data_IF_494967686506
#
_entry.id   IF_494967686506
#
_cell.length_a   1.000
_cell.length_b   1.000
_cell.length_c   1.000
_cell.angle_alpha   90.00
_cell.angle_beta   90.00
_cell.angle_gamma   90.00
#
_symmetry.space_group_name_H-M   'P 1'
#
loop_
_entity.id
_entity.type
_entity.pdbx_description
1 polymer ?
#
# COMPACT_ATOMS: atom_id res chain seq x y z
N UNK A 1 1.40 -27.68 -34.15
CA UNK A 1 2.99 -28.49 -33.26
C UNK A 1 3.85 -27.47 -32.67
N UNK A 2 4.57 -26.44 -33.48
CA UNK A 2 5.06 -25.19 -33.31
C UNK A 2 4.96 -24.63 -32.55
N UNK A 3 3.51 -23.79 -32.04
CA UNK A 3 3.34 -22.70 -31.18
C UNK A 3 3.36 -23.06 -30.02
N UNK A 4 3.23 -24.67 -29.53
CA UNK A 4 2.93 -24.75 -28.40
C UNK A 4 4.70 -24.87 -27.37
N UNK A 5 5.28 -25.43 -28.52
CA UNK A 5 7.04 -25.55 -28.03
C UNK A 5 7.91 -24.00 -28.08
N UNK A 6 7.30 -23.24 -29.15
CA UNK A 6 7.79 -21.75 -28.92
C UNK A 6 7.32 -20.80 -27.72
N UNK A 7 5.85 -21.71 -27.01
CA UNK A 7 5.60 -20.78 -26.04
C UNK A 7 6.20 -21.31 -24.76
N UNK A 8 6.32 -22.55 -24.71
CA UNK A 8 7.16 -22.90 -23.98
C UNK A 8 8.46 -22.71 -23.88
N UNK A 9 9.10 -22.16 -24.92
CA UNK A 9 10.56 -21.94 -24.39
C UNK A 9 10.80 -19.81 -24.25
N UNK A 10 9.22 -19.51 -24.64
CA UNK A 10 9.19 -18.56 -24.18
C UNK A 10 8.82 -18.05 -22.51
N UNK A 11 7.88 -19.09 -22.16
CA UNK A 11 7.82 -19.44 -20.69
C UNK A 11 9.16 -19.64 -20.03
N UNK A 12 9.69 -20.21 -19.91
CA UNK A 12 10.82 -20.77 -19.97
C UNK A 12 12.24 -20.02 -19.76
N UNK A 13 11.81 -18.40 -20.52
CA UNK A 13 12.58 -17.77 -20.67
C UNK A 13 13.07 -17.16 -19.54
N UNK A 14 14.48 -17.32 -18.55
CA UNK A 14 14.97 -16.80 -17.13
C UNK A 14 14.31 -15.19 -17.31
N UNK A 15 14.13 -14.22 -17.97
CA UNK A 15 13.88 -12.61 -17.83
C UNK A 15 12.67 -12.87 -17.92
N UNK A 16 11.67 -13.43 -18.10
CA UNK A 16 9.98 -13.57 -17.95
C UNK A 16 9.93 -14.41 -16.52
N UNK A 17 10.74 -15.66 -16.73
CA UNK A 17 10.52 -15.95 -15.23
C UNK A 17 10.68 -15.00 -14.04
N UNK A 18 11.74 -14.54 -13.83
CA UNK A 18 12.64 -13.19 -12.72
C UNK A 18 11.10 -12.27 -13.04
N UNK A 19 10.62 -11.96 -13.94
CA UNK A 19 10.07 -10.69 -13.61
C UNK A 19 8.39 -11.19 -13.40
N UNK A 20 8.36 -12.30 -14.09
CA UNK A 20 6.61 -12.79 -13.09
C UNK A 20 7.08 -12.74 -11.79
N UNK A 21 8.37 -13.49 -11.20
CA UNK A 21 8.25 -13.43 -9.78
C UNK A 21 7.88 -12.37 -9.26
N UNK A 22 8.81 -11.39 -9.82
CA UNK A 22 8.75 -9.77 -9.45
C UNK A 22 7.57 -9.13 -9.52
N UNK A 23 6.66 -9.29 -10.02
CA UNK A 23 5.31 -8.95 -10.03
C UNK A 23 4.72 -10.00 -9.15
N UNK A 24 4.87 -10.84 -9.11
CA UNK A 24 3.63 -12.20 -7.77
C UNK A 24 4.54 -11.78 -6.81
N UNK A 25 5.74 -11.65 -6.33
CA UNK A 25 6.12 -10.90 -4.76
C UNK A 25 5.75 -9.44 -4.91
N UNK A 26 6.10 -8.54 -5.39
CA UNK A 26 5.39 -7.14 -5.24
C UNK A 26 4.22 -7.06 -4.94
N UNK A 27 3.25 -8.09 -5.42
CA UNK A 27 1.90 -7.91 -5.48
C UNK A 27 1.45 -8.28 -3.96
N UNK A 28 1.77 -9.14 -3.94
CA UNK A 28 1.85 -9.72 -1.96
C UNK A 28 2.13 -8.89 -0.99
N UNK A 29 3.52 -8.51 -1.10
CA UNK A 29 4.18 -7.51 -0.34
C UNK A 29 3.44 -6.06 -0.22
N UNK A 30 2.75 -5.50 -1.56
CA UNK A 30 2.24 -4.53 -1.56
C UNK A 30 0.65 -4.79 -0.61
N UNK A 31 0.15 -6.09 -1.01
CA UNK A 31 -0.61 -6.40 0.26
C UNK A 31 -0.44 -6.30 2.19
N UNK A 32 0.53 -6.96 2.21
CA UNK A 32 1.31 -6.69 3.47
C UNK A 32 1.41 -5.06 4.27
N UNK A 33 1.93 -4.20 3.68
CA UNK A 33 1.69 -2.85 3.57
C UNK A 33 0.47 -2.24 3.48
N UNK A 34 -0.21 -2.62 2.80
CA UNK A 34 -1.85 -1.79 2.79
C UNK A 34 -2.33 -2.73 3.92
N UNK A 35 -2.12 -3.80 4.65
CA UNK A 35 -2.55 -4.42 5.78
C UNK A 35 -2.07 -3.50 6.97
N UNK A 36 -0.87 -3.72 6.82
CA UNK A 36 -0.04 -2.36 7.83
C UNK A 36 -0.46 -0.97 8.13
N UNK A 37 -0.76 -0.81 7.45
CA UNK A 37 -1.29 0.74 6.99
C UNK A 37 -2.82 0.74 7.40
N UNK A 38 -3.90 0.07 6.97
CA UNK A 38 -4.84 0.32 7.26
C UNK A 38 -6.18 -0.15 8.30
N UNK A 39 -5.44 -1.51 8.81
CA UNK A 39 -5.54 -2.17 9.99
C UNK A 39 -4.92 -1.80 11.46
N UNK A 40 -3.57 -1.32 11.00
CA UNK A 40 -2.67 -1.10 12.39
C UNK A 40 -2.49 0.28 12.44
N UNK A 41 -1.77 1.24 11.66
CA UNK A 41 -1.49 2.48 11.49
C UNK A 41 -3.29 3.36 11.00
N UNK A 42 -3.45 3.11 10.70
CA UNK A 42 -4.74 3.79 10.55
C UNK A 42 -6.00 3.99 11.68
N UNK A 43 -6.00 3.21 12.52
CA UNK A 43 -6.67 2.86 13.75
C UNK A 43 -5.99 3.35 14.82
N UNK A 44 -4.79 3.36 14.67
CA UNK A 44 -3.49 3.92 15.92
C UNK A 44 -3.57 5.53 15.54
N UNK A 45 -3.44 6.27 14.90
CA UNK A 45 -3.59 7.23 14.29
C UNK A 45 -5.01 7.94 14.43
N UNK A 46 -5.71 7.39 13.59
CA UNK A 46 -6.77 8.42 13.25
C UNK A 46 -7.76 8.05 14.54
N UNK A 47 -8.02 7.21 15.12
CA UNK A 47 -8.78 6.85 16.44
C UNK A 47 -8.70 8.17 17.59
N UNK A 48 -7.39 8.16 17.90
CA UNK A 48 -7.13 9.68 18.77
C UNK A 48 -7.72 11.31 18.09
N UNK A 49 -7.26 10.69 17.22
CA UNK A 49 -7.52 12.27 16.09
C UNK A 49 -9.35 12.48 15.45
N UNK A 50 -9.71 11.63 15.78
CA UNK A 50 -11.12 11.74 15.70
C UNK A 50 -12.21 11.57 17.34
N UNK A 51 -11.52 11.25 18.01
CA UNK A 51 -11.58 11.37 19.58
C UNK A 51 -11.38 12.87 20.17
N UNK A 52 -10.28 13.39 19.32
CA UNK A 52 -9.99 14.50 19.86
C UNK A 52 -10.81 15.36 19.14
N UNK A 53 -11.41 15.92 17.99
CA UNK A 53 -12.52 16.37 17.25
C UNK A 53 -13.90 16.22 17.49
N UNK A 54 -14.66 14.76 18.00
CA UNK A 54 -15.78 14.74 18.20
C UNK A 54 -16.56 13.76 17.04
N UNK A 55 -15.38 13.74 15.92
CA UNK A 55 -16.71 12.52 14.74
C UNK A 55 -16.01 11.22 14.94
N UNK A 56 -16.66 10.65 14.46
CA UNK A 56 -16.77 9.13 14.75
C UNK A 56 -16.20 8.61 13.08
N UNK A 57 -15.92 8.96 12.08
CA UNK A 57 -15.50 8.52 11.30
C UNK A 57 -14.66 9.28 10.57
N UNK A 58 -13.87 8.86 9.51
CA UNK A 58 -13.16 10.05 8.47
C UNK A 58 -13.87 10.38 7.08
N UNK A 59 -14.97 9.68 7.20
CA UNK A 59 -16.14 10.34 5.91
C UNK A 59 -17.01 11.46 6.29
N UNK A 60 -16.67 12.17 7.71
CA UNK A 60 -17.85 13.21 8.20
C UNK A 60 -16.60 13.96 8.43
N UNK A 61 -15.31 14.61 7.82
CA UNK A 61 -14.95 15.69 7.20
C UNK A 61 -15.91 16.42 6.13
N UNK A 62 -17.16 16.58 6.17
CA UNK A 62 -17.79 17.44 5.45
C UNK A 62 -17.96 18.67 6.88
N UNK A 63 -17.53 19.81 6.49
CA UNK A 63 -18.37 21.31 7.00
C UNK A 63 -19.58 20.55 6.88
N UNK A 64 -20.04 20.89 7.81
CA UNK A 64 -22.22 20.75 7.85
C UNK A 64 -22.64 21.75 6.84
N UNK A 65 -22.83 21.50 5.99
CA UNK A 65 -23.46 22.04 4.99
C UNK A 65 -22.86 22.39 3.29
N UNK A 66 -21.88 21.42 2.73
CA UNK A 66 -21.48 21.06 1.17
C UNK A 66 -20.98 19.74 1.06
N UNK A 67 -21.65 19.49 -0.67
CA UNK A 67 -21.85 18.11 -1.11
C UNK A 67 -20.29 18.46 -1.87
N UNK A 68 -18.80 19.12 -1.32
CA UNK A 68 -17.65 18.57 -1.91
C UNK A 68 -17.19 17.77 -0.95
N UNK A 69 -16.72 16.57 -1.35
CA UNK A 69 -15.84 15.71 -0.58
C UNK A 69 -14.01 15.85 -0.68
N UNK A 70 -13.85 17.45 -0.21
CA UNK A 70 -12.49 17.80 0.12
C UNK A 70 -11.93 16.51 1.42
N UNK A 71 -12.87 16.17 2.14
CA UNK A 71 -12.55 15.36 3.25
C UNK A 71 -11.41 13.81 2.88
N UNK A 72 -12.44 13.27 1.63
CA UNK A 72 -11.90 12.07 1.52
C UNK A 72 -10.77 12.41 0.30
N UNK A 73 -10.52 13.23 -0.29
CA UNK A 73 -9.43 13.56 -0.98
C UNK A 73 -8.00 13.99 0.01
N UNK A 74 -8.40 14.87 0.92
CA UNK A 74 -7.22 15.04 1.83
C UNK A 74 -6.81 13.93 2.98
N UNK A 75 -7.89 13.06 3.09
CA UNK A 75 -7.71 11.91 3.95
C UNK A 75 -7.19 10.94 3.27
N UNK A 76 -7.43 10.44 1.75
CA UNK A 76 -6.55 9.52 1.30
C UNK A 76 -5.08 10.21 0.63
N UNK A 77 -4.80 11.21 0.52
CA UNK A 77 -3.24 11.92 0.81
C UNK A 77 -2.82 11.66 1.83
N UNK A 78 -3.26 11.92 3.30
CA UNK A 78 -2.63 11.86 4.38
C UNK A 78 -2.06 10.27 3.88
N UNK A 79 -3.20 8.94 4.05
CA UNK A 79 -3.00 7.81 4.20
C UNK A 79 -2.11 7.50 3.30
N UNK A 80 -1.89 7.98 2.09
CA UNK A 80 -0.57 7.74 1.08
C UNK A 80 0.86 8.40 1.59
N UNK A 81 1.04 9.22 2.23
CA UNK A 81 1.85 9.95 2.40
C UNK A 81 2.31 8.88 3.99
N UNK A 82 1.11 8.65 4.85
CA UNK A 82 1.91 7.18 5.64
C UNK A 82 2.07 6.11 5.03
N UNK A 83 1.61 5.85 4.16
CA UNK A 83 1.97 4.31 3.33
C UNK A 83 3.27 4.49 3.03
N UNK A 84 3.71 5.60 2.22
CA UNK A 84 4.84 6.26 1.85
C UNK A 84 6.54 6.13 3.11
N UNK A 85 5.70 6.44 3.57
CA UNK A 85 6.93 6.61 4.83
C UNK A 85 7.03 4.97 5.74
N UNK A 86 5.77 4.45 5.81
CA UNK A 86 5.92 3.06 6.28
C UNK A 86 6.98 2.31 5.42
N UNK A 87 6.58 1.97 4.30
CA UNK A 87 7.45 2.04 3.52
C UNK A 87 9.05 1.92 3.51
N UNK A 88 9.53 3.36 3.62
CA UNK A 88 10.71 3.97 3.63
C UNK A 88 11.15 2.93 5.69
N UNK A 89 10.60 3.44 6.33
CA UNK A 89 10.77 2.71 7.62
C UNK A 89 11.07 0.54 7.03
N UNK A 90 10.35 0.29 6.64
CA UNK A 90 10.59 -1.32 6.22
C UNK A 90 11.73 -1.48 5.58
N UNK A 91 12.01 -0.66 4.50
CA UNK A 91 12.90 -0.44 3.56
C UNK A 91 14.32 -0.46 4.36
N UNK A 92 14.39 0.73 5.00
CA UNK A 92 15.50 1.07 6.04
C UNK A 92 15.83 -0.23 7.23
N UNK A 93 15.10 -0.62 7.28
CA UNK A 93 15.08 -1.51 8.46
C UNK A 93 15.58 -2.93 8.01
N UNK A 94 15.37 -3.36 6.93
CA UNK A 94 15.79 -4.84 5.08
C UNK A 94 17.07 -4.07 5.48
N UNK A 95 17.74 -2.92 5.30
CA UNK A 95 18.71 -2.69 4.91
C UNK A 95 20.18 -2.51 5.48
N UNK A 96 19.37 -2.25 7.42
CA UNK A 96 20.46 -2.15 8.40
C UNK A 96 20.39 -3.58 8.70
N UNK A 97 19.70 -4.77 8.28
CA UNK A 97 20.08 -5.93 8.47
C UNK A 97 20.82 -6.42 7.58
N UNK A 98 20.80 -6.13 6.81
CA UNK A 98 21.72 -6.19 5.15
C UNK A 98 23.02 -5.91 5.56
N UNK A 99 23.39 -4.79 5.84
CA UNK A 99 24.84 -4.32 5.85
C UNK A 99 24.97 -4.79 7.35
N UNK A 100 24.67 -5.60 8.44
CA UNK A 100 25.20 -6.05 9.53
C UNK A 100 25.70 -7.62 9.33
#
# INVERSE_FOLDING_TARGET
MKIIEEFKKFAMSGNVIDLAIGVVVGSQFSKIVDSLVNDIINPAILAPVLKATHLTEINQLVIPGTAIKYGNFIGNFISFVIVAFVLFLFVKMMNKFRDS
#
